data_IF_364378076214
#
_entry.id   IF_364378076214
#
_cell.length_a   1.000
_cell.length_b   1.000
_cell.length_c   1.000
_cell.angle_alpha   90.00
_cell.angle_beta   90.00
_cell.angle_gamma   90.00
#
_symmetry.space_group_name_H-M   'P 1'
#
loop_
_entity.id
_entity.type
_entity.pdbx_description
1 polymer ?
#
# COMPACT_ATOMS: atom_id res chain seq x y z
N UNK A 1 1.21 -8.32 -8.67
CA UNK A 1 2.09 -8.19 -8.00
C UNK A 1 1.60 -7.96 -6.48
N UNK A 2 2.30 -8.50 -5.34
CA UNK A 2 1.81 -8.23 -3.92
C UNK A 2 2.02 -7.35 -3.75
N UNK A 3 1.54 -6.43 -3.00
CA UNK A 3 2.13 -4.75 -3.16
C UNK A 3 3.38 -5.19 -1.51
N UNK A 4 4.25 -4.45 -1.65
CA UNK A 4 5.43 -4.46 -1.04
C UNK A 4 5.68 -3.11 0.10
N UNK A 5 5.92 -3.05 1.34
CA UNK A 5 5.99 -1.68 2.07
C UNK A 5 7.26 -1.49 2.10
N UNK A 6 7.38 -0.33 2.61
CA UNK A 6 8.64 0.76 2.35
C UNK A 6 8.60 1.63 3.61
N UNK A 7 9.94 2.01 4.04
CA UNK A 7 9.83 3.02 4.95
C UNK A 7 9.91 4.32 4.29
N UNK A 8 9.44 5.01 4.81
CA UNK A 8 9.29 6.57 4.21
C UNK A 8 10.66 6.96 3.36
N UNK A 9 11.53 6.88 3.76
CA UNK A 9 12.94 7.15 3.51
C UNK A 9 13.46 6.18 2.08
N UNK A 10 12.49 5.43 1.94
CA UNK A 10 13.28 4.96 0.94
C UNK A 10 13.25 5.19 -0.52
N UNK A 11 13.93 4.96 -1.68
CA UNK A 11 13.83 5.95 -2.79
C UNK A 11 14.60 4.94 -4.16
N UNK A 12 15.15 3.57 -3.95
CA UNK A 12 14.89 2.67 -4.56
C UNK A 12 14.68 1.95 -4.95
N UNK A 13 13.78 1.09 -4.45
CA UNK A 13 12.25 0.68 -4.05
C UNK A 13 13.56 -0.97 -4.93
N UNK A 14 14.22 -0.72 -5.34
CA UNK A 14 14.74 -2.34 -5.14
C UNK A 14 15.01 -3.68 -4.72
N UNK A 15 14.64 -3.90 -3.00
CA UNK A 15 14.51 -4.55 -2.72
C UNK A 15 13.08 -5.23 -1.91
N UNK A 16 12.80 -6.22 -0.98
CA UNK A 16 11.44 -6.76 -0.63
C UNK A 16 11.16 -5.55 0.51
N UNK A 17 11.76 -4.44 0.66
CA UNK A 17 11.57 -2.97 1.69
C UNK A 17 11.46 -3.62 3.33
N UNK A 18 9.91 -3.39 3.54
CA UNK A 18 9.65 -4.43 5.12
C UNK A 18 8.61 -5.63 4.49
N UNK A 19 8.78 -5.89 3.62
CA UNK A 19 7.89 -7.24 3.26
C UNK A 19 6.84 -6.35 1.95
N UNK A 20 6.38 -8.16 1.45
CA UNK A 20 4.94 -8.37 1.04
C UNK A 20 4.11 -7.80 2.27
N UNK A 21 2.78 -7.23 1.54
CA UNK A 21 1.64 -6.93 1.73
C UNK A 21 0.36 -8.12 1.25
N UNK A 22 0.86 -9.80 1.52
CA UNK A 22 0.10 -10.74 1.22
C UNK A 22 -1.38 -11.32 2.06
N UNK A 23 -1.17 -10.46 3.30
CA UNK A 23 -2.50 -10.74 3.74
C UNK A 23 -3.51 -9.26 3.60
N UNK A 24 -3.49 -8.46 2.88
CA UNK A 24 -4.20 -7.65 2.81
C UNK A 24 -5.86 -8.38 1.98
N UNK A 25 -6.68 -8.23 2.20
CA UNK A 25 -8.04 -8.39 1.85
C UNK A 25 -8.45 -8.00 0.35
N UNK A 26 -8.24 -7.06 0.37
CA UNK A 26 -8.20 -6.13 -0.95
C UNK A 26 -7.08 -5.11 -1.26
N UNK A 27 -6.78 -5.20 -2.53
CA UNK A 27 -5.51 -4.26 -3.16
C UNK A 27 -6.04 -3.56 -4.52
N UNK A 28 -6.82 -2.15 -4.67
CA UNK A 28 -7.16 -1.73 -5.55
C UNK A 28 -6.44 -0.58 -5.55
N UNK A 29 -5.54 -0.37 -7.16
CA UNK A 29 -5.25 0.94 -7.62
C UNK A 29 -6.55 1.64 -8.63
N UNK A 30 -6.75 2.52 -8.78
CA UNK A 30 -7.57 3.57 -9.54
C UNK A 30 -6.86 4.66 -10.24
N UNK A 31 -7.18 4.65 -11.47
CA UNK A 31 -6.76 5.94 -12.24
C UNK A 31 -7.80 7.27 -11.80
N UNK A 32 -7.34 8.15 -11.48
CA UNK A 32 -8.00 9.23 -11.41
C UNK A 32 -8.40 10.53 -12.64
N UNK A 33 -9.32 11.07 -12.88
CA UNK A 33 -9.63 11.93 -13.89
C UNK A 33 -8.49 12.88 -14.11
N UNK A 34 -7.40 13.57 -13.23
CA UNK A 34 -6.49 13.82 -13.21
C UNK A 34 -5.42 13.39 -14.20
N UNK A 35 -5.16 11.67 -14.22
CA UNK A 35 -4.12 11.11 -14.66
C UNK A 35 -3.49 10.89 -13.75
N UNK A 36 -3.41 10.57 -12.19
CA UNK A 36 -2.84 10.36 -11.25
C UNK A 36 -3.67 9.33 -10.84
N UNK A 37 -3.18 8.07 -9.59
CA UNK A 37 -3.08 6.68 -9.49
C UNK A 37 -3.11 7.10 -7.93
N UNK A 38 -4.81 6.78 -7.84
CA UNK A 38 -4.40 6.33 -6.38
C UNK A 38 -4.79 4.38 -5.57
N UNK A 39 -4.19 4.08 -4.27
CA UNK A 39 -3.98 2.98 -4.25
C UNK A 39 -4.77 2.56 -2.70
N UNK A 40 -5.87 2.07 -2.45
CA UNK A 40 -6.73 1.72 -1.77
C UNK A 40 -6.10 -0.03 -0.96
N UNK A 41 -5.99 0.05 0.07
CA UNK A 41 -5.88 -1.33 0.81
C UNK A 41 -6.41 -1.58 1.96
N UNK A 42 -7.43 -2.78 1.77
CA UNK A 42 -8.03 -3.50 2.96
C UNK A 42 -7.57 -4.39 3.47
N UNK A 43 -6.95 -3.99 4.73
CA UNK A 43 -5.73 -5.18 5.71
C UNK A 43 -6.57 -5.46 7.02
N UNK A 44 -6.21 -6.56 7.29
CA UNK A 44 -6.40 -7.24 8.54
C UNK A 44 -5.72 -6.77 9.62
N UNK A 45 -6.80 -6.42 11.20
CA UNK A 45 -6.30 -5.63 12.11
C UNK A 45 -5.35 -6.41 12.64
N UNK A 46 -4.85 -7.72 12.62
CA UNK A 46 -4.22 -9.08 13.27
C UNK A 46 -2.90 -8.68 12.23
N UNK A 47 -2.89 -8.23 11.26
CA UNK A 47 -1.56 -8.70 10.01
C UNK A 47 -0.53 -8.32 10.51
N UNK A 48 0.48 -8.69 10.15
CA UNK A 48 1.70 -8.43 10.27
C UNK A 48 2.03 -6.80 10.27
N UNK A 49 1.75 -6.79 9.24
CA UNK A 49 2.11 -4.85 9.20
C UNK A 49 1.20 -4.01 9.73
N UNK A 50 -0.23 -4.52 10.66
CA UNK A 50 -1.14 -3.98 10.93
C UNK A 50 -0.82 -2.48 11.65
N UNK A 51 0.43 -2.56 12.87
CA UNK A 51 0.92 -1.65 13.85
C UNK A 51 2.00 -0.77 12.88
N UNK A 52 2.11 -1.00 11.90
CA UNK A 52 3.52 -0.85 10.79
C UNK A 52 2.93 0.64 10.23
N UNK A 53 1.75 0.36 9.24
CA UNK A 53 1.11 1.06 8.54
C UNK A 53 1.33 2.74 9.27
N UNK A 54 1.76 3.82 8.41
CA UNK A 54 2.11 5.17 9.21
C UNK A 54 1.97 6.21 7.86
N UNK A 55 1.58 7.25 8.01
CA UNK A 55 1.82 8.26 6.94
C UNK A 55 3.29 8.57 6.78
N UNK A 56 3.05 9.11 4.96
CA UNK A 56 4.66 9.02 4.46
C UNK A 56 5.39 7.94 3.88
N UNK A 57 5.06 6.63 4.23
CA UNK A 57 5.29 5.45 4.23
C UNK A 57 5.20 4.88 2.88
N UNK A 58 6.30 4.25 2.07
CA UNK A 58 5.80 3.82 0.26
C UNK A 58 5.45 2.44 0.44
N UNK A 59 4.50 2.05 -0.90
CA UNK A 59 4.12 1.54 -1.16
C UNK A 59 4.20 0.97 -2.42
N UNK A 60 4.90 -0.23 -2.66
CA UNK A 60 5.39 -0.18 -4.43
C UNK A 60 4.09 -1.67 -4.95
N UNK A 61 3.20 -1.21 -6.21
CA UNK A 61 2.43 -2.08 -6.29
C UNK A 61 2.00 -1.87 -8.02
N UNK A 62 1.57 -2.74 -8.42
CA UNK A 62 1.47 -2.09 -9.83
C UNK A 62 -0.62 -1.57 -10.28
N UNK A 63 -0.34 -0.45 -10.67
CA UNK A 63 -1.84 0.22 -10.87
C UNK A 63 -2.66 -0.01 -12.12
N UNK A 64 -1.94 -1.39 -12.91
CA UNK A 64 -2.95 -1.85 -13.74
C UNK A 64 -2.27 -3.08 -14.72
N UNK A 65 -2.55 -3.45 -15.95
CA UNK A 65 -2.10 -4.31 -16.91
C UNK A 65 -1.19 -3.66 -17.37
N UNK A 66 -0.86 -2.28 -17.74
CA UNK A 66 0.44 -1.74 -18.26
C UNK A 66 1.06 -0.91 -17.70
N UNK A 67 0.70 -0.39 -16.19
CA UNK A 67 1.17 0.66 -15.01
C UNK A 67 2.16 -0.53 -14.22
N UNK A 68 2.95 -0.89 -14.50
CA UNK A 68 3.22 -2.18 -13.25
C UNK A 68 4.50 -1.02 -12.63
N UNK A 69 4.33 -1.71 -10.96
CA UNK A 69 5.70 -1.02 -10.64
C UNK A 69 5.78 0.63 -10.27
N UNK A 70 4.41 1.30 -9.74
CA UNK A 70 4.21 2.17 -9.35
C UNK A 70 4.60 2.48 -7.69
N UNK A 71 5.04 3.50 -7.45
CA UNK A 71 5.02 3.83 -5.58
C UNK A 71 4.20 4.91 -5.37
N UNK A 72 3.30 4.53 -4.22
CA UNK A 72 2.47 5.08 -3.66
C UNK A 72 3.23 5.47 -2.25
N UNK A 73 2.82 6.67 -2.38
CA UNK A 73 2.46 7.16 -0.55
C UNK A 73 1.36 6.96 0.03
N UNK A 74 1.55 6.29 1.53
CA UNK A 74 0.88 6.46 2.14
C UNK A 74 0.27 7.80 2.89
N UNK A 75 -0.82 8.55 2.70
CA UNK A 75 -1.35 9.81 2.96
C UNK A 75 -2.55 10.24 3.99
N UNK A 76 -3.03 8.42 4.25
CA UNK A 76 -3.83 8.32 5.43
C UNK A 76 -3.94 6.65 5.54
N UNK A 77 -4.42 6.52 7.02
CA UNK A 77 -4.28 5.44 7.86
C UNK A 77 -5.55 5.53 8.27
N UNK A 78 -6.59 4.73 8.55
CA UNK A 78 -7.63 4.69 9.13
C UNK A 78 -8.00 3.63 9.97
N UNK A 79 -7.93 3.36 10.62
CA UNK A 79 -8.03 1.96 11.49
C UNK A 79 -9.66 2.01 12.16
N UNK A 80 -10.17 1.20 11.79
CA UNK A 80 -11.76 0.54 11.73
C UNK A 80 -11.58 -0.40 13.27
N UNK A 81 -12.42 0.30 14.41
CA UNK A 81 -11.55 -0.36 15.36
C UNK A 81 -12.25 -2.00 15.26
N UNK A 82 -13.34 -2.50 14.64
CA UNK A 82 -14.16 -3.83 14.52
C UNK A 82 -13.09 -4.62 13.85
N UNK A 83 -12.61 -4.77 12.97
CA UNK A 83 -12.49 -5.22 11.61
C UNK A 83 -10.72 -5.62 10.62
N UNK A 84 -10.63 -3.83 10.15
CA UNK A 84 -9.70 -3.74 9.37
C UNK A 84 -9.42 -2.12 9.32
N UNK A 85 -7.81 -2.12 8.68
CA UNK A 85 -7.22 -1.33 8.20
C UNK A 85 -7.71 -0.79 7.05
N UNK A 86 -7.66 0.41 6.66
CA UNK A 86 -7.92 1.15 5.38
C UNK A 86 -6.31 1.99 5.12
N UNK A 87 -5.90 1.67 4.10
CA UNK A 87 -4.79 2.58 3.79
C UNK A 87 -4.77 2.94 2.29
#
# INVERSE_FOLDING_TARGET
>A
MIPVLYEAKETKFRTFGLGEIADAYEVKATRERNGNYSLYIKYPLDGVFASTFKEEMKIKSDAGRRTKWQTFEINRVLRNSKDHIVV
#
